data_IF_882744197207
#
_entry.id   IF_882744197207
#
_cell.length_a   1.000
_cell.length_b   1.000
_cell.length_c   1.000
_cell.angle_alpha   90.00
_cell.angle_beta   90.00
_cell.angle_gamma   90.00
#
_symmetry.space_group_name_H-M   'P 1'
#
loop_
_entity.id
_entity.type
_entity.pdbx_description
1 polymer ?
#
# COMPACT_ATOMS: atom_id res chain seq x y z
N UNK A 1 -7.17 11.69 -11.19
CA UNK A 1 -5.89 10.79 -10.40
C UNK A 1 -6.02 9.78 -10.04
N UNK A 2 -6.83 8.93 -9.91
CA UNK A 2 -7.04 7.53 -9.44
C UNK A 2 -7.18 6.87 -10.62
N UNK A 3 -8.06 7.05 -12.31
CA UNK A 3 -8.05 6.75 -13.33
C UNK A 3 -6.37 6.27 -13.80
N UNK A 4 -5.61 7.71 -13.07
CA UNK A 4 -4.23 7.61 -13.59
C UNK A 4 -3.43 6.72 -13.33
N UNK A 5 -3.62 6.09 -12.20
CA UNK A 5 -2.94 5.37 -11.67
C UNK A 5 -3.51 3.78 -12.22
N UNK A 6 -4.65 3.56 -12.51
CA UNK A 6 -4.94 2.92 -12.91
C UNK A 6 -4.51 2.10 -14.28
N UNK A 7 -3.95 3.68 -15.33
CA UNK A 7 -3.63 3.25 -16.66
C UNK A 7 -2.17 3.11 -16.57
N UNK A 8 -0.77 3.08 -15.65
CA UNK A 8 0.29 2.73 -15.48
C UNK A 8 0.22 0.95 -15.26
N UNK A 9 1.87 0.86 -16.02
CA UNK A 9 2.18 0.07 -16.47
C UNK A 9 3.37 -0.35 -14.79
N UNK A 10 2.41 -1.08 -13.97
CA UNK A 10 3.30 -1.61 -13.21
C UNK A 10 3.57 -2.89 -12.56
N UNK A 11 5.12 -3.09 -12.91
CA UNK A 11 5.83 -4.88 -13.06
C UNK A 11 6.12 -5.00 -12.00
N UNK A 12 6.10 -4.01 -10.69
CA UNK A 12 6.67 -4.05 -9.01
C UNK A 12 5.65 -3.57 -8.18
N UNK A 13 5.76 -4.37 -7.34
CA UNK A 13 5.53 -3.64 -6.04
C UNK A 13 6.05 -3.68 -5.03
N UNK A 14 6.84 -2.92 -4.34
CA UNK A 14 7.64 -2.23 -3.29
C UNK A 14 6.76 -2.33 -1.62
N UNK A 15 6.81 -3.33 -0.96
CA UNK A 15 5.54 -3.11 0.00
C UNK A 15 6.54 -3.36 1.45
N UNK A 16 5.74 -2.64 2.69
CA UNK A 16 5.70 -3.10 4.31
C UNK A 16 5.45 -4.84 4.11
N UNK A 17 6.41 -5.39 5.11
CA UNK A 17 5.96 -6.70 5.29
C UNK A 17 5.47 -7.01 6.23
N UNK A 18 4.18 -5.93 6.94
CA UNK A 18 3.23 -6.78 8.01
C UNK A 18 1.72 -6.55 7.03
N UNK A 19 0.90 -7.27 7.50
CA UNK A 19 -0.05 -7.76 6.92
C UNK A 19 -0.98 -6.67 6.16
N UNK A 20 -0.79 -5.39 6.46
CA UNK A 20 -1.63 -4.44 5.92
C UNK A 20 -0.62 -3.81 4.19
N UNK A 21 0.64 -4.34 4.22
CA UNK A 21 1.27 -4.21 3.50
C UNK A 21 1.30 -5.57 2.07
N UNK A 22 1.27 -6.60 2.78
CA UNK A 22 0.80 -7.62 2.09
C UNK A 22 -0.47 -7.97 1.46
N UNK A 23 -1.59 -7.79 2.52
CA UNK A 23 -3.07 -7.14 1.61
C UNK A 23 -2.91 -6.00 0.92
N UNK A 24 -2.35 -5.33 0.38
CA UNK A 24 -2.23 -4.28 0.01
C UNK A 24 -1.85 -4.78 -1.84
N UNK A 25 -0.93 -5.31 -1.02
CA UNK A 25 0.10 -6.58 -2.47
C UNK A 25 -0.86 -7.19 -3.41
N UNK A 26 -1.41 -7.71 -2.52
CA UNK A 26 -2.64 -8.87 -2.71
C UNK A 26 -3.30 -8.38 -3.43
N UNK A 27 -4.07 -6.80 -3.07
CA UNK A 27 -4.87 -6.24 -3.81
C UNK A 27 -4.52 -5.84 -5.30
N UNK A 28 -3.51 -4.57 -5.52
CA UNK A 28 -2.73 -5.01 -6.33
C UNK A 28 -2.41 -5.82 -7.46
N UNK A 29 -2.01 -6.55 -6.69
CA UNK A 29 -2.12 -7.88 -7.90
C UNK A 29 -3.82 -8.48 -8.99
N UNK A 30 -4.51 -7.61 -8.26
CA UNK A 30 -5.82 -8.52 -9.30
C UNK A 30 -5.61 -7.54 -10.43
N UNK A 31 -4.95 -6.09 -10.33
CA UNK A 31 -4.88 -5.43 -11.43
C UNK A 31 -3.92 -5.56 -12.15
N UNK A 32 -2.63 -5.54 -11.39
CA UNK A 32 -1.29 -6.05 -12.07
C UNK A 32 -0.74 -6.99 -12.08
N UNK A 33 -1.41 -8.72 -12.69
CA UNK A 33 -1.25 -10.00 -11.94
C UNK A 33 0.47 -10.34 -12.29
N UNK A 34 1.20 -9.35 -13.17
CA UNK A 34 2.19 -10.21 -13.29
C UNK A 34 3.46 -9.31 -12.55
N UNK A 35 2.81 -8.20 -11.67
CA UNK A 35 3.70 -7.65 -10.89
C UNK A 35 4.69 -8.08 -9.70
N UNK A 36 5.92 -8.20 -9.78
CA UNK A 36 6.59 -8.91 -8.63
C UNK A 36 6.36 -7.88 -7.26
N UNK A 37 6.47 -9.38 -6.44
CA UNK A 37 6.04 -8.24 -5.10
C UNK A 37 7.67 -8.47 -4.64
N UNK A 38 8.30 -6.97 -3.77
CA UNK A 38 9.22 -6.94 -3.26
C UNK A 38 8.77 -6.46 -1.66
N UNK A 39 9.25 -6.91 -0.61
CA UNK A 39 9.19 -6.73 0.63
C UNK A 39 10.04 -5.78 1.08
N UNK A 40 10.54 -4.79 2.08
CA UNK A 40 10.69 -4.16 2.65
C UNK A 40 10.42 -3.16 3.21
N UNK A 41 11.19 -2.42 4.27
CA UNK A 41 11.08 -1.82 5.57
C UNK A 41 11.31 -0.27 5.42
N UNK A 42 10.68 0.45 6.23
CA UNK A 42 10.82 2.03 5.77
C UNK A 42 12.52 2.49 5.91
N UNK A 43 13.08 1.69 7.13
CA UNK A 43 14.66 2.25 7.17
C UNK A 43 15.24 1.70 6.24
N UNK A 44 15.00 0.81 5.44
CA UNK A 44 15.98 0.09 3.99
C UNK A 44 15.82 1.41 3.08
N UNK A 45 14.54 1.67 2.61
CA UNK A 45 14.28 2.31 1.95
C UNK A 45 14.17 3.84 2.09
N UNK A 46 14.95 4.18 3.00
CA UNK A 46 15.65 5.89 3.43
C UNK A 46 17.26 5.55 3.51
N UNK A 47 17.48 4.42 3.77
CA UNK A 47 19.19 3.95 3.48
C UNK A 47 19.63 3.46 2.12
N UNK A 48 18.00 4.06 0.86
CA UNK A 48 18.79 3.87 -0.38
C UNK A 48 19.16 1.93 -0.64
N UNK A 49 18.75 1.64 0.06
CA UNK A 49 18.48 -0.17 0.01
C UNK A 49 18.20 -0.88 -0.97
N UNK A 50 17.04 -0.30 -1.47
CA UNK A 50 15.55 -0.48 -2.10
C UNK A 50 15.75 0.22 -3.01
N UNK A 51 16.89 1.28 -3.91
CA UNK A 51 16.90 1.92 -4.66
C UNK A 51 17.02 1.34 -5.67
N UNK A 52 17.55 0.10 -5.87
CA UNK A 52 18.15 -1.03 -7.28
C UNK A 52 16.60 -1.57 -7.58
N UNK A 53 15.62 -1.44 -6.99
CA UNK A 53 14.68 -2.10 -7.01
C UNK A 53 13.13 -1.49 -7.83
N UNK A 54 13.40 0.03 -7.30
CA UNK A 54 12.41 1.14 -7.62
C UNK A 54 12.37 1.26 -8.70
N UNK A 55 11.67 2.15 -10.02
CA UNK A 55 12.14 2.75 -11.44
C UNK A 55 10.18 3.12 -11.53
N UNK A 56 9.80 3.52 -12.93
CA UNK A 56 8.55 4.11 -13.17
C UNK A 56 7.18 3.17 -13.10
N UNK A 57 7.96 2.07 -12.88
CA UNK A 57 7.15 0.50 -13.29
C UNK A 57 6.79 0.02 -11.86
N UNK A 58 7.38 0.89 -10.68
CA UNK A 58 6.92 0.09 -9.36
C UNK A 58 6.50 1.20 -8.86
N UNK A 59 5.40 0.44 -8.12
CA UNK A 59 4.00 1.00 -6.70
C UNK A 59 4.88 0.69 -5.64
N UNK A 60 5.39 1.54 -4.63
CA UNK A 60 5.69 1.39 -3.74
C UNK A 60 4.22 2.00 -2.72
N UNK A 61 4.22 0.78 -1.46
CA UNK A 61 2.95 1.05 -0.85
C UNK A 61 3.22 0.59 0.59
N UNK A 62 2.70 1.45 1.44
CA UNK A 62 2.84 1.29 2.75
C UNK A 62 4.18 1.59 3.54
N UNK A 63 4.89 2.41 2.76
CA UNK A 63 6.51 3.10 2.86
C UNK A 63 6.41 4.35 2.07
N UNK A 64 7.61 5.10 3.04
CA UNK A 64 7.30 6.76 2.34
C UNK A 64 7.70 6.36 0.77
N UNK A 65 7.43 7.92 0.54
CA UNK A 65 7.25 7.84 -0.81
C UNK A 65 8.53 7.67 -1.22
N UNK A 66 9.44 7.13 -2.97
CA UNK A 66 10.39 7.34 -3.02
C UNK A 66 10.44 8.15 -4.31
N UNK A 67 10.97 9.03 -4.86
CA UNK A 67 11.07 9.95 -5.83
C UNK A 67 11.03 9.29 -7.12
N UNK A 68 11.80 7.69 -7.42
CA UNK A 68 11.90 7.32 -8.78
C UNK A 68 10.44 6.55 -8.61
N UNK A 69 9.65 6.09 -8.22
CA UNK A 69 8.37 5.19 -8.37
C UNK A 69 7.56 5.83 -9.44
N UNK A 70 6.65 4.83 -9.51
CA UNK A 70 5.48 5.11 -10.17
C UNK A 70 4.35 5.70 -10.00
N UNK A 71 3.88 5.13 -8.62
CA UNK A 71 2.83 4.91 -7.98
C UNK A 71 3.53 4.72 -6.53
N UNK A 72 2.69 5.53 -5.96
CA UNK A 72 2.49 6.09 -4.11
C UNK A 72 1.56 5.10 -3.95
N UNK A 73 1.56 4.78 -2.92
CA UNK A 73 0.04 4.64 -1.46
C UNK A 73 0.49 3.93 -0.30
N UNK A 74 0.20 5.20 0.55
CA UNK A 74 -0.02 5.10 1.82
C UNK A 74 -0.76 6.01 2.57
N UNK A 75 -1.05 5.39 4.07
CA UNK A 75 -1.63 6.68 4.73
C UNK A 75 -1.49 6.91 5.95
N UNK A 76 -0.38 6.73 6.03
CA UNK A 76 0.71 7.63 7.33
C UNK A 76 0.87 9.03 7.30
N UNK A 77 0.54 9.67 8.20
CA UNK A 77 0.55 11.15 8.37
C UNK A 77 1.80 11.92 8.52
N UNK A 78 3.26 11.10 8.83
CA UNK A 78 4.22 11.65 8.25
C UNK A 78 4.80 11.14 6.95
N UNK A 79 4.56 10.76 5.98
CA UNK A 79 4.22 10.86 4.61
C UNK A 79 3.39 11.51 3.94
N UNK A 80 2.25 12.41 4.55
CA UNK A 80 1.52 13.13 3.54
C UNK A 80 1.85 13.87 2.77
N UNK A 81 1.43 13.88 1.67
CA UNK A 81 2.04 15.45 0.54
C UNK A 81 1.85 16.29 0.89
N UNK A 82 2.86 17.19 0.90
CA UNK A 82 2.73 18.85 0.93
C UNK A 82 1.76 19.64 -0.36
N UNK A 83 1.39 20.70 0.37
CA UNK A 83 1.14 21.45 -0.57
C UNK A 83 1.38 22.10 -1.72
N UNK A 84 2.53 21.53 -2.23
CA UNK A 84 3.33 22.29 -3.03
C UNK A 84 4.17 20.64 -3.50
N UNK A 85 3.85 19.99 -3.69
CA UNK A 85 3.94 18.75 -3.98
C UNK A 85 3.87 18.60 -5.19
N UNK A 86 5.34 18.82 -5.67
CA UNK A 86 5.49 18.67 -7.25
C UNK A 86 6.60 17.26 -7.48
N UNK A 87 5.46 16.18 -8.42
CA UNK A 87 6.43 14.87 -8.28
C UNK A 87 5.73 14.48 -9.78
N UNK A 88 6.51 13.66 -10.62
CA UNK A 88 6.38 12.90 -11.39
C UNK A 88 5.19 11.01 -11.02
N UNK A 89 5.38 10.78 -9.62
CA UNK A 89 4.81 10.10 -9.18
C UNK A 89 3.31 9.98 -8.95
N UNK A 90 2.73 9.30 -9.14
CA UNK A 90 1.14 9.50 -9.04
C UNK A 90 1.02 8.90 -7.87
N UNK A 91 0.06 9.69 -6.58
CA UNK A 91 0.35 9.57 -5.22
C UNK A 91 -0.82 9.66 -5.32
N UNK A 92 -1.62 8.33 -3.88
CA UNK A 92 -2.56 8.60 -3.61
C UNK A 92 -2.72 7.99 -2.37
N UNK A 93 -2.54 9.30 -1.53
CA UNK A 93 -2.49 9.79 -0.17
C UNK A 93 -3.93 9.43 0.31
N UNK A 94 -4.67 8.60 1.13
CA UNK A 94 -5.25 8.96 2.38
C UNK A 94 -5.47 8.66 3.82
N UNK A 95 -6.14 9.81 4.52
CA UNK A 95 -6.13 9.63 5.72
C UNK A 95 -7.28 8.49 6.12
N UNK A 96 -6.83 7.27 6.19
CA UNK A 96 -7.40 6.08 5.66
C UNK A 96 -6.87 4.83 7.30
N UNK A 97 -7.79 3.71 7.55
CA UNK A 97 -7.49 2.99 8.58
C UNK A 97 -5.90 2.06 8.32
N UNK A 98 -6.14 1.81 6.46
CA UNK A 98 -5.10 1.19 6.44
C UNK A 98 -4.42 1.77 4.74
N UNK A 99 -3.82 1.24 4.25
CA UNK A 99 -3.32 0.65 2.78
C UNK A 99 -4.09 0.21 1.53
N UNK A 100 -4.28 -0.86 2.56
CA UNK A 100 -5.00 -1.93 2.03
C UNK A 100 -6.50 -1.42 1.65
N UNK A 101 -6.89 -0.64 2.47
CA UNK A 101 -8.45 0.19 2.20
C UNK A 101 -8.26 0.82 0.97
N UNK A 102 -7.31 1.96 0.62
CA UNK A 102 -7.00 2.49 -0.09
C UNK A 102 -6.79 1.76 -1.15
N UNK A 103 -6.32 0.80 -1.64
CA UNK A 103 -6.21 -0.49 -2.65
C UNK A 103 -7.48 -0.84 -3.19
N UNK A 104 -8.12 -1.33 -1.98
CA UNK A 104 -9.83 -1.97 -1.84
C UNK A 104 -10.30 -0.86 -2.57
N UNK A 105 -10.74 -0.03 -1.96
CA UNK A 105 -10.94 1.25 -2.48
C UNK A 105 -11.04 1.86 -4.29
N UNK A 106 -9.91 2.06 -4.55
CA UNK A 106 -9.11 1.99 -5.91
C UNK A 106 -9.98 0.84 -6.89
N UNK A 107 -10.15 -0.31 -6.44
CA UNK A 107 -10.02 -1.51 -7.54
C UNK A 107 -11.57 -1.94 -7.35
N UNK A 108 -12.60 -1.82 -5.97
CA UNK A 108 -13.44 -2.76 -5.87
C UNK A 108 -14.35 -2.52 -7.15
N UNK A 109 -14.54 -1.28 -7.87
CA UNK A 109 -15.49 -1.28 -9.07
C UNK A 109 -14.78 -1.63 -10.12
N UNK A 110 -13.87 -2.16 -10.39
CA UNK A 110 -12.78 -2.71 -11.47
C UNK A 110 -12.96 -4.05 -11.10
N UNK A 111 -12.51 -4.47 -10.13
CA UNK A 111 -11.72 -6.21 -9.99
C UNK A 111 -12.55 -6.84 -8.45
N UNK A 112 -12.88 -8.20 -8.74
CA UNK A 112 -13.88 -9.03 -7.70
C UNK A 112 -12.83 -9.06 -6.63
N UNK A 113 -13.22 -8.47 -5.26
CA UNK A 113 -12.16 -8.84 -3.89
C UNK A 113 -13.08 -9.16 -2.92
N UNK A 114 -14.16 -9.66 -3.38
CA UNK A 114 -14.88 -10.33 -2.26
C UNK A 114 -14.53 -11.26 -1.31
N UNK A 115 -13.40 -11.94 -1.95
CA UNK A 115 -12.57 -13.29 -1.16
C UNK A 115 -11.59 -12.66 0.00
N UNK A 116 -11.19 -11.02 -0.14
CA UNK A 116 -10.67 -10.45 0.44
C UNK A 116 -11.40 -9.24 1.66
N UNK A 117 -12.75 -9.23 1.74
CA UNK A 117 -12.99 -8.63 2.36
C UNK A 117 -13.30 -8.81 3.96
N UNK A 118 -13.05 -10.22 4.35
CA UNK A 118 -13.15 -10.11 5.77
C UNK A 118 -11.54 -10.48 6.40
N UNK A 119 -10.59 -10.20 5.78
CA UNK A 119 -8.94 -10.19 5.72
C UNK A 119 -8.81 -8.22 6.07
N UNK A 120 -9.34 -8.01 5.11
CA UNK A 120 -9.24 -6.36 4.82
C UNK A 120 -10.28 -5.77 6.39
N UNK A 121 -11.38 -5.92 6.77
CA UNK A 121 -11.48 -5.77 8.17
C UNK A 121 -10.58 -6.15 9.56
N UNK A 122 -9.79 -6.67 9.49
CA UNK A 122 -8.54 -7.20 10.46
C UNK A 122 -7.28 -6.08 10.23
N UNK A 123 -7.38 -6.42 8.78
CA UNK A 123 -6.11 -4.88 8.61
C UNK A 123 -6.39 -3.84 9.03
N UNK A 124 -7.94 -3.20 8.78
CA UNK A 124 -8.16 -2.06 9.06
C UNK A 124 -8.22 -1.99 10.63
N UNK A 125 -8.47 -2.47 11.59
CA UNK A 125 -8.40 -2.97 12.79
C UNK A 125 -7.22 -2.75 13.24
N UNK A 126 -6.24 -3.56 13.01
CA UNK A 126 -4.46 -3.67 13.02
C UNK A 126 -4.35 -2.26 12.80
N UNK A 127 -3.66 -2.16 11.84
CA UNK A 127 -3.14 -0.53 11.48
C UNK A 127 -3.86 0.65 12.05
N UNK A 128 -5.47 0.64 12.34
CA UNK A 128 -6.09 1.89 12.43
C UNK A 128 -5.87 2.11 14.03
N UNK A 129 -5.38 1.30 15.04
CA UNK A 129 -5.56 1.17 16.28
C UNK A 129 -7.34 0.43 16.39
N UNK A 130 -7.97 0.16 16.13
CA UNK A 130 -8.92 -0.81 16.52
C UNK A 130 -9.52 -1.93 17.31
N UNK A 131 -8.03 -2.57 17.01
CA UNK A 131 -7.40 -3.42 18.40
C UNK A 131 -7.12 -3.51 19.57
N UNK A 132 -7.76 -3.59 21.08
CA UNK A 132 -7.40 -3.25 21.87
C UNK A 132 -6.46 -4.52 22.41
N UNK A 133 -5.92 -3.81 23.41
CA UNK A 133 -4.51 -4.82 23.82
C UNK A 133 -5.90 -5.95 24.59
N UNK A 134 -6.37 -5.76 24.99
CA UNK A 134 -7.66 -7.18 25.63
C UNK A 134 -7.81 -8.22 24.32
N UNK A 135 -8.05 -7.50 23.29
CA UNK A 135 -8.48 -8.09 22.32
C UNK A 135 -6.62 -9.12 21.63
N UNK A 136 -5.94 -8.51 21.53
CA UNK A 136 -4.75 -8.85 21.46
C UNK A 136 -4.05 -9.83 21.86
N UNK A 137 -4.04 -9.71 23.32
CA UNK A 137 -3.82 -10.70 24.58
C UNK A 137 -4.21 -12.39 24.46
N UNK A 138 -5.71 -11.77 24.05
CA UNK A 138 -6.56 -13.23 24.33
C UNK A 138 -6.76 -14.02 22.87
N UNK A 139 -5.74 -14.39 22.41
CA UNK A 139 -5.58 -14.45 20.94
C UNK A 139 -6.99 -14.70 19.82
N UNK A 140 -7.05 -13.73 19.70
CA UNK A 140 -7.84 -13.39 19.11
C UNK A 140 -7.55 -13.88 17.76
N UNK A 141 -8.47 -14.22 16.74
CA UNK A 141 -7.78 -14.46 15.51
C UNK A 141 -7.72 -13.75 14.96
N UNK A 142 -6.53 -13.58 14.09
CA UNK A 142 -5.99 -12.45 12.82
C UNK A 142 -6.09 -12.65 11.49
#
# INVERSE_FOLDING_TARGET
>A
MESEALSLDIRRIVTDSDLDGVVTAAILRRWWPEAEIVFGHPGELRAGLLDGHIDRHTAVCDLPRHPDCGLSIDHHQSNAPGEDEDSDVVIIWRETPSAARIAYDLLEGEVDLSDLEDMLVWVDKLDGGGINRKEFRSDHPV
#
